data_IF_136336611943
#
_entry.id   IF_136336611943
#
_cell.length_a   1.000
_cell.length_b   1.000
_cell.length_c   1.000
_cell.angle_alpha   90.00
_cell.angle_beta   90.00
_cell.angle_gamma   90.00
#
_symmetry.space_group_name_H-M   'P 1'
#
loop_
_entity.id
_entity.type
_entity.pdbx_description
1 polymer ?
#
# COMPACT_ATOMS: atom_id res chain seq x y z
N UNK A 1 -6.56 14.49 13.09
CA UNK A 1 -7.42 15.59 12.37
C UNK A 1 -7.55 15.94 10.93
N UNK A 2 -8.78 15.73 10.51
CA UNK A 2 -8.32 16.25 9.12
C UNK A 2 -8.03 17.63 8.87
N UNK A 3 -7.38 18.01 8.00
CA UNK A 3 -7.26 19.62 7.44
C UNK A 3 -8.21 20.29 6.91
N UNK A 4 -8.98 21.21 7.49
CA UNK A 4 -10.02 22.18 7.08
C UNK A 4 -9.84 22.69 5.47
N UNK A 5 -8.40 23.22 5.35
CA UNK A 5 -8.13 23.73 3.88
C UNK A 5 -7.50 23.14 2.59
N UNK A 6 -6.67 21.23 3.40
CA UNK A 6 -6.60 20.50 2.01
C UNK A 6 -7.63 18.95 2.63
N UNK A 7 -8.64 19.29 2.86
CA UNK A 7 -9.56 18.20 3.25
C UNK A 7 -9.46 16.64 2.34
N UNK A 8 -9.56 16.80 1.12
CA UNK A 8 -9.14 15.74 -0.03
C UNK A 8 -7.80 15.39 0.28
N UNK A 9 -6.32 16.07 0.59
CA UNK A 9 -5.49 15.09 0.84
C UNK A 9 -5.27 14.18 2.01
N UNK A 10 -5.73 15.36 3.11
CA UNK A 10 -5.90 14.83 4.49
C UNK A 10 -6.69 13.48 4.34
N UNK A 11 -7.64 13.49 3.86
CA UNK A 11 -9.33 12.25 3.52
C UNK A 11 -7.92 10.47 2.59
N UNK A 12 -7.22 11.35 1.84
CA UNK A 12 -6.45 10.35 0.81
C UNK A 12 -5.74 9.68 1.68
N UNK A 13 -4.77 10.64 2.69
CA UNK A 13 -3.53 9.91 3.63
C UNK A 13 -4.47 9.28 4.70
N UNK A 14 -5.29 9.49 5.23
CA UNK A 14 -6.00 8.72 6.08
C UNK A 14 -6.94 7.48 5.81
N UNK A 15 -7.40 7.80 4.57
CA UNK A 15 -7.66 6.35 3.78
C UNK A 15 -7.30 5.60 3.02
N UNK A 16 -5.85 5.40 3.20
CA UNK A 16 -4.89 4.98 2.49
C UNK A 16 -3.99 4.19 3.04
N UNK A 17 -4.21 5.07 4.55
CA UNK A 17 -3.09 4.57 5.72
C UNK A 17 -3.96 3.53 6.45
N UNK A 18 -5.24 3.62 6.66
CA UNK A 18 -5.95 2.86 7.29
C UNK A 18 -6.09 1.39 6.38
N UNK A 19 -6.57 1.86 5.32
CA UNK A 19 -6.91 0.35 4.35
C UNK A 19 -5.37 -1.08 4.14
N UNK A 20 -4.37 0.33 3.83
CA UNK A 20 -3.62 -0.27 3.86
C UNK A 20 -2.85 -0.88 4.88
N UNK A 21 -3.19 -0.45 6.42
CA UNK A 21 -2.74 -0.92 7.59
C UNK A 21 -3.49 -2.41 7.70
N UNK A 22 -4.28 -2.59 7.80
CA UNK A 22 -6.13 -3.35 7.92
C UNK A 22 -6.18 -4.49 7.08
N UNK A 23 -5.69 -4.06 5.38
CA UNK A 23 -5.85 -5.26 4.47
C UNK A 23 -4.31 -5.50 3.96
N UNK A 24 -3.49 -4.77 4.21
CA UNK A 24 -2.10 -5.51 4.18
C UNK A 24 -0.53 -5.71 5.10
N UNK A 25 -0.76 -4.54 5.93
CA UNK A 25 0.34 -4.30 6.91
C UNK A 25 0.53 -5.32 7.82
N UNK A 26 -0.80 -5.02 8.70
CA UNK A 26 -1.26 -6.06 9.71
C UNK A 26 -1.11 -7.52 9.51
N UNK A 27 -1.57 -7.73 8.83
CA UNK A 27 -2.07 -9.09 8.06
C UNK A 27 -0.77 -9.86 7.92
N UNK A 28 -0.32 -9.38 7.33
CA UNK A 28 1.07 -9.85 6.78
C UNK A 28 2.24 -10.12 7.51
N UNK A 29 2.03 -8.86 8.63
CA UNK A 29 2.79 -9.31 9.76
C UNK A 29 2.70 -10.23 10.91
N UNK A 30 1.40 -10.36 11.29
CA UNK A 30 0.95 -11.24 12.27
C UNK A 30 0.50 -12.44 11.76
N UNK A 31 -0.15 -12.70 10.24
CA UNK A 31 -1.17 -13.90 9.77
C UNK A 31 -0.78 -14.11 8.28
N UNK A 32 0.51 -14.18 8.06
CA UNK A 32 0.77 -14.05 6.29
C UNK A 32 0.39 -15.16 5.22
N UNK A 33 0.39 -16.36 6.06
CA UNK A 33 -0.82 -17.45 5.56
C UNK A 33 -1.75 -17.54 5.44
N UNK A 34 -2.53 -17.23 6.69
CA UNK A 34 -4.07 -16.62 6.37
C UNK A 34 -4.38 -16.07 5.38
N UNK A 35 -3.73 -14.55 5.68
CA UNK A 35 -3.94 -13.64 4.67
C UNK A 35 -3.68 -14.18 3.36
N UNK A 36 -2.37 -14.71 3.02
CA UNK A 36 -2.13 -15.49 1.52
C UNK A 36 -3.78 -16.45 0.73
N UNK A 37 -4.10 -17.12 1.84
CA UNK A 37 -4.93 -17.46 1.37
C UNK A 37 -6.34 -16.94 1.20
N UNK A 38 -6.59 -15.77 1.89
CA UNK A 38 -7.94 -14.83 1.40
C UNK A 38 -7.57 -14.34 0.46
N UNK A 39 -6.40 -13.96 0.11
CA UNK A 39 -5.75 -13.67 -1.42
C UNK A 39 -5.80 -14.48 -2.75
N UNK A 40 -6.48 -15.67 -2.41
CA UNK A 40 -6.52 -17.19 -3.52
C UNK A 40 -5.22 -16.95 -3.82
N UNK A 41 -4.06 -17.08 -2.80
CA UNK A 41 -2.53 -17.77 -3.40
C UNK A 41 -2.54 -19.14 -2.65
N UNK A 42 -2.42 -20.33 -3.52
CA UNK A 42 -2.22 -21.23 -3.48
C UNK A 42 -0.91 -21.52 -2.64
N UNK A 43 -0.94 -22.19 -1.17
CA UNK A 43 0.28 -22.17 -0.42
C UNK A 43 1.26 -23.71 -0.74
N UNK A 44 2.57 -23.47 -0.73
CA UNK A 44 2.99 -24.51 -0.78
C UNK A 44 3.24 -25.64 -0.14
N UNK A 45 3.08 -27.01 -0.35
CA UNK A 45 3.40 -27.91 0.56
C UNK A 45 4.75 -28.05 0.86
N UNK A 46 5.18 -27.70 2.19
CA UNK A 46 6.46 -27.84 2.66
C UNK A 46 6.64 -26.79 3.63
N UNK A 47 8.00 -26.49 3.87
CA UNK A 47 8.68 -25.24 4.57
C UNK A 47 8.12 -24.13 4.04
N UNK A 48 7.27 -22.99 4.74
CA UNK A 48 6.84 -21.99 4.57
C UNK A 48 7.44 -20.93 5.23
N UNK A 49 8.87 -20.95 6.21
CA UNK A 49 8.97 -20.19 6.91
C UNK A 49 10.15 -18.83 6.30
N UNK A 50 10.71 -19.58 4.90
CA UNK A 50 10.52 -18.36 4.24
C UNK A 50 9.85 -17.21 3.36
N UNK A 51 8.85 -17.45 3.04
CA UNK A 51 7.38 -17.10 2.95
C UNK A 51 7.15 -16.24 4.18
N UNK A 52 7.29 -16.80 5.06
CA UNK A 52 6.34 -16.11 6.21
C UNK A 52 7.45 -15.22 6.78
N UNK A 53 8.72 -15.34 6.48
CA UNK A 53 9.65 -14.24 6.78
C UNK A 53 9.53 -13.24 6.30
N UNK A 54 9.95 -13.74 4.22
CA UNK A 54 9.50 -12.40 4.26
C UNK A 54 8.28 -11.64 3.77
N UNK A 55 7.14 -12.04 4.28
CA UNK A 55 6.08 -11.59 4.58
C UNK A 55 5.94 -10.69 5.47
N UNK A 56 6.54 -11.08 6.84
CA UNK A 56 6.99 -10.14 7.93
C UNK A 56 7.40 -8.88 7.54
N UNK A 57 8.85 -9.36 7.00
CA UNK A 57 9.38 -7.95 6.20
C UNK A 57 8.81 -7.32 5.76
N UNK A 58 7.80 -7.36 4.49
CA UNK A 58 7.09 -6.44 4.30
C UNK A 58 6.13 -5.86 4.40
N UNK A 59 5.34 -6.57 5.70
CA UNK A 59 4.64 -6.31 6.48
C UNK A 59 5.02 -5.16 7.66
N UNK A 60 6.32 -5.45 8.30
CA UNK A 60 6.58 -4.46 9.46
C UNK A 60 7.31 -3.00 8.13
N UNK A 61 8.01 -3.25 7.03
CA UNK A 61 8.18 -2.27 6.46
C UNK A 61 7.43 -1.34 6.13
N UNK A 62 5.73 -1.68 5.61
CA UNK A 62 4.55 -1.17 5.37
C UNK A 62 4.17 -0.30 6.22
N UNK A 63 4.06 -1.35 7.51
CA UNK A 63 3.33 -0.58 9.22
C UNK A 63 4.53 0.63 9.08
N UNK A 64 5.76 0.50 9.32
CA UNK A 64 6.79 1.94 9.71
C UNK A 64 6.43 3.00 8.49
N UNK A 65 6.49 2.90 7.40
CA UNK A 65 5.50 3.56 6.37
C UNK A 65 4.52 4.61 6.70
N UNK A 66 3.73 3.21 6.88
CA UNK A 66 2.36 3.81 7.73
C UNK A 66 2.24 5.09 8.72
N UNK A 67 2.86 4.74 9.75
CA UNK A 67 3.24 5.28 11.03
C UNK A 67 3.81 7.07 10.93
N UNK A 68 4.73 6.52 9.97
CA UNK A 68 4.97 7.92 9.69
C UNK A 68 3.89 8.66 8.60
N UNK A 69 3.28 8.17 7.63
CA UNK A 69 2.52 8.75 6.72
C UNK A 69 1.71 9.58 7.66
N UNK A 70 0.94 8.57 8.69
CA UNK A 70 -0.47 8.93 9.56
C UNK A 70 0.02 10.59 10.49
N UNK A 71 0.74 10.72 10.96
CA UNK A 71 1.56 11.69 11.44
C UNK A 71 0.98 13.38 10.77
N UNK A 72 1.11 13.16 9.36
CA UNK A 72 1.15 14.23 8.29
C UNK A 72 -0.18 14.21 8.01
N UNK A 73 -1.23 13.83 8.32
CA UNK A 73 -3.55 13.81 8.16
C UNK A 73 -3.21 15.39 8.37
N UNK A 74 -2.67 15.97 9.95
CA UNK A 74 -3.70 17.22 9.96
C UNK A 74 -2.87 18.26 8.94
N UNK A 75 -1.80 18.31 8.05
CA UNK A 75 -0.95 18.99 8.10
C UNK A 75 -0.12 18.58 7.00
N UNK A 76 -1.09 18.05 5.74
CA UNK A 76 -0.46 17.53 4.52
C UNK A 76 0.24 18.46 3.57
N UNK A 77 -0.18 19.92 3.56
CA UNK A 77 0.66 20.63 2.63
C UNK A 77 2.29 21.04 3.06
N UNK A 78 2.48 21.10 4.28
CA UNK A 78 3.71 21.37 4.65
C UNK A 78 4.74 19.61 4.43
N UNK A 79 4.29 18.72 4.06
CA UNK A 79 4.99 17.24 3.70
C UNK A 79 4.83 16.66 2.69
N UNK A 80 5.18 17.35 1.56
CA UNK A 80 4.89 16.96 -0.06
C UNK A 80 5.33 15.80 -0.54
N UNK A 81 6.35 15.72 0.20
CA UNK A 81 7.36 14.57 -0.30
C UNK A 81 6.44 13.31 0.45
N UNK A 82 6.09 13.07 0.88
CA UNK A 82 4.86 11.95 1.37
C UNK A 82 4.04 11.71 0.24
N UNK A 83 3.94 12.18 -0.74
CA UNK A 83 3.01 12.18 -1.59
C UNK A 83 4.16 11.54 -2.95
N UNK A 84 4.85 12.17 -2.61
CA UNK A 84 6.06 11.40 -3.71
C UNK A 84 6.54 10.13 -3.82
N UNK A 85 6.63 10.35 -2.09
CA UNK A 85 6.85 8.48 -1.14
C UNK A 85 5.89 7.66 -2.01
N UNK A 86 4.39 7.74 -1.26
CA UNK A 86 3.24 6.99 -1.52
C UNK A 86 3.34 7.02 -3.41
N UNK A 87 3.21 8.01 -4.05
CA UNK A 87 3.52 8.06 -5.56
C UNK A 87 4.32 7.12 -6.61
N UNK A 88 6.01 7.00 -5.52
CA UNK A 88 6.78 5.86 -5.94
C UNK A 88 6.24 4.40 -5.66
N UNK A 89 5.80 4.21 -4.31
CA UNK A 89 5.22 3.43 -3.95
C UNK A 89 4.17 2.51 -4.64
N UNK A 90 3.01 3.38 -5.07
CA UNK A 90 1.72 2.67 -5.60
C UNK A 90 2.41 2.44 -7.65
N UNK A 91 3.58 3.36 -7.67
CA UNK A 91 4.09 3.29 -9.46
C UNK A 91 5.01 1.92 -8.72
N UNK A 92 5.87 1.64 -8.38
CA UNK A 92 6.57 0.29 -8.46
C UNK A 92 5.71 -0.86 -7.91
N UNK A 93 4.38 -0.74 -6.93
CA UNK A 93 3.70 -1.91 -6.75
C UNK A 93 3.21 -2.11 -7.91
N UNK A 94 2.68 -1.27 -8.99
CA UNK A 94 1.95 -1.94 -9.94
C UNK A 94 2.50 -2.31 -11.11
N UNK A 95 3.53 -1.38 -11.15
CA UNK A 95 4.82 -2.52 -11.91
C UNK A 95 4.86 -3.84 -11.52
N UNK A 96 5.25 -4.31 -10.45
CA UNK A 96 5.37 -5.94 -9.81
C UNK A 96 4.14 -6.16 -10.15
N UNK A 97 2.96 -6.24 -10.05
CA UNK A 97 1.58 -6.65 -10.22
C UNK A 97 1.78 -7.02 -11.67
N UNK A 98 1.89 -6.29 -12.16
CA UNK A 98 1.37 -6.25 -13.77
C UNK A 98 2.76 -7.29 -14.13
N UNK A 99 3.71 -7.18 -13.62
CA UNK A 99 4.58 -8.67 -14.06
C UNK A 99 4.08 -9.81 -13.76
N UNK A 100 3.77 -10.14 -12.37
CA UNK A 100 3.16 -10.85 -11.95
C UNK A 100 1.44 -11.75 -12.91
N UNK A 101 0.85 -10.51 -13.25
CA UNK A 101 -0.04 -10.95 -14.43
C UNK A 101 -0.10 -11.77 -15.60
N UNK A 102 1.59 -10.40 -15.82
CA UNK A 102 2.12 -11.31 -17.36
C UNK A 102 2.73 -12.74 -17.63
N UNK A 103 3.27 -13.20 -16.63
CA UNK A 103 3.83 -14.36 -15.75
C UNK A 103 2.77 -15.26 -15.35
N UNK A 104 1.92 -14.92 -14.87
CA UNK A 104 0.73 -15.52 -14.90
C UNK A 104 1.38 -16.27 -13.28
N UNK A 105 1.59 -15.46 -12.18
CA UNK A 105 2.25 -16.44 -10.95
C UNK A 105 1.33 -15.60 -9.99
N UNK A 106 0.23 -14.64 -10.12
CA UNK A 106 -0.76 -13.95 -9.07
C UNK A 106 -1.94 -14.55 -9.51
N UNK A 107 -2.81 -14.84 -8.12
CA UNK A 107 -4.38 -14.93 -8.22
C UNK A 107 -5.12 -13.44 -9.11
N UNK A 108 -6.06 -13.62 -9.60
CA UNK A 108 -7.07 -12.62 -10.29
C UNK A 108 -7.17 -11.34 -8.66
N UNK A 109 -7.34 -11.76 -7.87
CA UNK A 109 -7.09 -10.47 -6.36
C UNK A 109 -6.34 -9.92 -6.32
N UNK A 110 -4.89 -10.13 -6.69
CA UNK A 110 -3.77 -9.56 -6.66
C UNK A 110 -3.61 -8.91 -7.94
N UNK A 111 -4.15 -9.51 -9.35
CA UNK A 111 -4.38 -9.30 -10.51
C UNK A 111 -5.22 -7.29 -10.71
N UNK A 112 -6.46 -7.65 -9.43
CA UNK A 112 -7.29 -6.29 -9.05
C UNK A 112 -6.46 -5.23 -8.62
N UNK A 113 -5.27 -5.63 -7.58
CA UNK A 113 -4.38 -4.52 -7.12
C UNK A 113 -3.68 -3.71 -8.03
N UNK A 114 -3.63 -4.28 -9.21
CA UNK A 114 -2.58 -3.14 -10.24
C UNK A 114 -3.68 -1.58 -10.61
N UNK A 115 -5.19 -1.56 -10.79
CA UNK A 115 -5.91 -0.63 -10.85
C UNK A 115 -6.00 -0.15 -9.33
N UNK A 116 -6.02 -0.91 -8.27
CA UNK A 116 -5.80 -0.03 -6.65
C UNK A 116 -4.26 0.64 -6.58
N UNK A 117 -3.19 0.11 -7.11
CA UNK A 117 -2.06 0.77 -7.06
C UNK A 117 -1.99 2.01 -7.90
N UNK A 118 -2.37 1.51 -8.77
CA UNK A 118 -2.23 2.73 -9.77
C UNK A 118 -3.22 4.19 -9.13
N UNK A 119 -4.01 3.76 -8.64
CA UNK A 119 -5.00 4.82 -8.56
C UNK A 119 -4.52 5.41 -7.46
N UNK A 120 -3.85 4.39 -6.47
CA UNK A 120 -2.92 5.33 -5.03
C UNK A 120 -2.02 6.50 -5.51
N UNK A 121 -0.99 5.86 -6.81
CA UNK A 121 0.01 6.23 -7.66
C UNK A 121 -0.77 7.60 -8.05
N UNK A 122 -1.46 7.43 -8.92
CA UNK A 122 -1.84 8.73 -9.37
C UNK A 122 -2.70 9.65 -8.79
N UNK A 123 -3.59 9.27 -7.85
CA UNK A 123 -3.74 10.22 -6.97
C UNK A 123 -2.97 10.86 -5.61
N UNK A 124 -1.62 10.02 -5.62
CA UNK A 124 -1.26 11.01 -4.97
C UNK A 124 0.17 12.15 -6.01
N UNK A 125 0.30 11.72 -7.05
CA UNK A 125 0.87 12.65 -7.86
C UNK A 125 -0.14 13.82 -7.94
N UNK A 126 -1.52 13.72 -8.07
CA UNK A 126 -2.43 14.40 -8.43
C UNK A 126 -2.23 15.35 -7.75
N UNK A 127 -2.49 15.05 -6.28
CA UNK A 127 -2.68 15.62 -4.86
C UNK A 127 -1.36 16.38 -5.00
N UNK A 128 -0.20 16.10 -4.67
CA UNK A 128 1.57 16.38 -5.15
C UNK A 128 1.48 18.26 -5.75
N UNK A 129 1.21 17.77 -7.14
CA UNK A 129 1.28 18.44 -8.64
C UNK A 129 0.39 19.45 -9.11
N UNK A 130 -0.96 19.00 -8.61
CA UNK A 130 -2.18 19.83 -9.24
C UNK A 130 -3.03 20.78 -8.06
N UNK A 131 -2.70 19.85 -7.04
CA UNK A 131 -3.66 20.75 -5.49
C UNK A 131 -2.96 21.39 -4.28
N UNK A 132 -1.77 20.89 -4.13
CA UNK A 132 -0.50 21.22 -2.82
C UNK A 132 0.48 21.95 -3.56
N UNK A 133 0.86 22.24 -4.75
CA UNK A 133 1.17 23.28 -5.20
C UNK A 133 1.50 24.64 -4.97
#
# INVERSE_FOLDING_TARGET
MINPDYPLASWFLAVSTLTFAVVYALPLLFVPLRWARWFGWELPTGNNDLTVYFARCLGGLALSVIIAVVQFIPDPKSHLVIFELIGLIGGIMTAVHIWGAVMKQQPWTETAEIPLYGAVCLGALYLRYATLS
#
